data_IF_089636546013
#
_entry.id   IF_089636546013
#
_cell.length_a   1.000
_cell.length_b   1.000
_cell.length_c   1.000
_cell.angle_alpha   90.00
_cell.angle_beta   90.00
_cell.angle_gamma   90.00
#
_symmetry.space_group_name_H-M   'P 1'
#
loop_
_entity.id
_entity.type
_entity.pdbx_description
1 polymer ?
#
# COMPACT_ATOMS: atom_id res chain seq x y z
N UNK A 1 2.20 5.65 19.73
CA UNK A 1 3.09 5.14 19.74
C UNK A 1 3.59 4.37 21.01
N UNK A 2 2.61 3.19 20.53
CA UNK A 2 2.50 2.24 22.16
C UNK A 2 3.77 2.03 22.19
N UNK A 3 4.57 1.81 23.29
CA UNK A 3 5.39 1.03 23.77
C UNK A 3 5.46 -0.64 23.73
N UNK A 4 5.58 -1.21 22.33
CA UNK A 4 5.52 -2.56 22.06
C UNK A 4 7.37 -2.87 23.08
N UNK A 5 7.51 -2.57 24.50
CA UNK A 5 8.91 -3.22 24.84
C UNK A 5 9.68 -4.07 24.99
N UNK A 6 10.88 -3.94 24.49
CA UNK A 6 11.32 -5.00 24.40
C UNK A 6 11.56 -6.54 25.39
N UNK A 7 10.48 -6.46 26.17
CA UNK A 7 10.28 -7.10 26.89
C UNK A 7 10.13 -8.74 26.04
N UNK A 8 11.47 -9.30 25.48
CA UNK A 8 11.40 -10.94 25.01
C UNK A 8 11.45 -11.70 26.14
N UNK A 9 10.18 -12.66 25.83
CA UNK A 9 10.09 -13.69 26.90
C UNK A 9 10.90 -14.90 26.33
N UNK A 10 11.92 -15.53 27.35
CA UNK A 10 12.96 -16.35 26.88
C UNK A 10 12.36 -17.41 26.54
N UNK A 11 11.40 -17.65 27.21
CA UNK A 11 10.13 -19.14 27.76
C UNK A 11 9.72 -19.14 26.20
N UNK A 12 9.42 -17.92 25.22
CA UNK A 12 8.75 -18.16 24.26
C UNK A 12 9.40 -18.80 23.29
N UNK A 13 10.65 -19.24 23.25
CA UNK A 13 11.52 -19.13 22.09
C UNK A 13 11.63 -18.69 20.74
N UNK A 14 11.67 -17.19 21.03
CA UNK A 14 11.51 -16.06 19.98
C UNK A 14 10.04 -15.63 19.23
N UNK A 15 9.36 -16.95 19.27
CA UNK A 15 7.45 -16.34 18.86
C UNK A 15 7.46 -14.94 19.08
N UNK A 16 7.61 -14.62 20.67
CA UNK A 16 6.90 -13.27 20.86
C UNK A 16 7.75 -11.74 20.08
N UNK A 17 9.10 -12.28 20.08
CA UNK A 17 10.22 -11.46 19.17
C UNK A 17 8.81 -11.66 17.26
N UNK A 18 9.17 -12.68 17.19
CA UNK A 18 8.23 -13.03 15.57
C UNK A 18 7.31 -12.37 15.65
N UNK A 19 6.18 -12.09 16.60
CA UNK A 19 4.78 -11.84 16.60
C UNK A 19 4.71 -10.13 16.42
N UNK A 20 5.90 -9.71 17.30
CA UNK A 20 5.88 -7.96 17.63
C UNK A 20 6.79 -7.52 16.02
N UNK A 21 7.66 -8.27 15.45
CA UNK A 21 8.45 -7.77 14.33
C UNK A 21 7.36 -8.02 13.32
N UNK A 22 6.12 -9.07 13.15
CA UNK A 22 4.92 -8.85 11.97
C UNK A 22 3.94 -7.12 12.44
N UNK A 23 3.87 -7.02 13.47
CA UNK A 23 3.10 -6.06 14.68
C UNK A 23 4.05 -4.73 13.98
N UNK A 24 5.11 -4.83 14.15
CA UNK A 24 5.71 -3.54 13.72
C UNK A 24 5.87 -3.40 11.91
N UNK A 25 5.75 -4.23 11.05
CA UNK A 25 5.82 -4.53 9.78
C UNK A 25 6.97 -3.59 8.78
N UNK A 26 7.97 -3.45 9.25
CA UNK A 26 9.49 -3.27 9.17
C UNK A 26 9.92 -3.82 8.34
N UNK A 27 9.30 -4.19 7.28
CA UNK A 27 10.16 -5.63 6.54
C UNK A 27 11.46 -5.84 5.55
N UNK A 28 12.40 -4.58 5.93
CA UNK A 28 13.70 -4.28 5.79
C UNK A 28 14.62 -5.24 5.49
N UNK A 29 14.17 -6.15 6.30
CA UNK A 29 15.54 -6.93 7.42
C UNK A 29 14.47 -8.22 7.62
N UNK A 30 15.30 -9.39 7.57
CA UNK A 30 14.47 -10.30 8.31
C UNK A 30 14.67 -10.57 9.63
N UNK A 31 13.98 -11.26 10.33
CA UNK A 31 14.21 -11.48 11.89
C UNK A 31 15.17 -12.28 12.26
N UNK A 32 16.16 -11.92 13.19
CA UNK A 32 17.56 -12.62 13.85
C UNK A 32 17.00 -12.89 15.00
N UNK A 33 17.05 -14.41 15.05
CA UNK A 33 16.73 -15.03 16.38
C UNK A 33 17.72 -15.95 16.92
N UNK A 34 18.06 -16.08 18.42
CA UNK A 34 18.92 -17.42 18.79
C UNK A 34 18.12 -18.64 18.15
N UNK A 35 19.32 -19.41 18.59
CA UNK A 35 18.67 -20.72 17.80
C UNK A 35 17.98 -21.83 18.83
N UNK A 36 16.50 -21.62 18.43
CA UNK A 36 15.33 -22.43 18.72
C UNK A 36 14.65 -23.32 18.19
N UNK A 37 14.08 -24.25 18.58
CA UNK A 37 12.90 -24.77 18.05
C UNK A 37 12.32 -24.63 17.02
N UNK A 38 12.17 -23.38 16.93
CA UNK A 38 11.59 -22.61 15.51
C UNK A 38 12.19 -21.66 14.75
N UNK A 39 13.34 -21.32 15.16
CA UNK A 39 14.22 -20.31 14.59
C UNK A 39 14.39 -20.39 13.22
N UNK A 40 14.94 -21.78 12.44
CA UNK A 40 15.22 -22.32 10.79
C UNK A 40 13.47 -21.86 10.15
N UNK A 41 12.13 -22.33 10.89
CA UNK A 41 11.13 -21.93 10.38
C UNK A 41 10.84 -20.35 10.57
N UNK A 42 11.03 -19.69 11.50
CA UNK A 42 11.61 -17.92 11.24
C UNK A 42 11.78 -17.85 10.61
N UNK A 43 12.88 -18.00 10.19
CA UNK A 43 13.97 -17.14 9.60
C UNK A 43 14.02 -17.54 8.06
N UNK A 44 13.77 -18.56 7.59
CA UNK A 44 13.00 -19.09 5.89
C UNK A 44 11.33 -17.68 5.82
N UNK A 45 10.58 -18.12 7.26
CA UNK A 45 9.28 -17.01 6.73
C UNK A 45 9.55 -15.49 6.60
N UNK A 46 10.49 -15.30 7.90
CA UNK A 46 10.79 -13.65 7.78
C UNK A 46 11.32 -13.37 6.30
N UNK A 47 12.54 -13.99 5.84
CA UNK A 47 13.17 -13.68 5.06
C UNK A 47 12.10 -13.98 3.60
N UNK A 48 11.52 -14.72 3.15
CA UNK A 48 10.33 -14.98 2.57
C UNK A 48 9.14 -13.26 2.58
N UNK A 49 9.31 -13.19 3.64
CA UNK A 49 8.05 -11.73 3.86
C UNK A 49 9.32 -10.62 3.55
N UNK A 50 10.32 -10.62 3.64
CA UNK A 50 11.09 -9.36 2.96
C UNK A 50 11.38 -9.67 1.49
N UNK A 51 11.31 -10.86 0.44
CA UNK A 51 11.14 -10.85 -0.36
C UNK A 51 9.73 -10.84 -1.51
N UNK A 52 8.72 -10.80 -0.50
CA UNK A 52 7.47 -10.63 -1.39
C UNK A 52 7.20 -8.96 -1.02
N UNK A 53 7.64 -8.61 -0.20
CA UNK A 53 7.55 -6.80 -0.52
C UNK A 53 8.64 -6.49 -1.36
N UNK A 54 10.00 -7.08 -1.61
CA UNK A 54 10.59 -6.43 -2.91
C UNK A 54 10.52 -7.11 -4.31
N UNK A 55 10.23 -8.17 -4.45
CA UNK A 55 10.60 -9.09 -5.68
C UNK A 55 9.45 -10.14 -5.75
N UNK A 56 8.50 -9.77 -4.62
CA UNK A 56 7.30 -10.58 -5.40
C UNK A 56 6.28 -11.90 -5.03
N UNK A 57 7.63 -12.44 -4.29
CA UNK A 57 7.66 -14.28 -4.41
C UNK A 57 6.60 -14.48 -3.65
N UNK A 58 5.78 -15.99 -4.02
CA UNK A 58 4.52 -16.24 -3.61
C UNK A 58 4.35 -16.38 -2.67
N UNK A 59 2.89 -16.14 -1.35
CA UNK A 59 2.37 -16.22 -0.19
C UNK A 59 2.78 -17.59 0.18
N UNK A 60 2.43 -18.77 -0.68
CA UNK A 60 3.09 -19.71 0.20
C UNK A 60 4.44 -20.12 0.62
N UNK A 61 5.26 -18.86 -0.01
CA UNK A 61 6.84 -19.38 0.68
C UNK A 61 6.47 -18.81 2.23
N UNK A 62 5.69 -18.04 2.73
CA UNK A 62 5.59 -17.00 3.74
C UNK A 62 5.16 -17.96 4.54
N UNK A 63 3.50 -18.52 4.33
CA UNK A 63 2.80 -19.19 5.00
C UNK A 63 2.86 -20.71 5.26
N UNK A 64 3.65 -21.65 4.68
CA UNK A 64 4.35 -22.89 4.40
C UNK A 64 4.89 -22.92 5.92
N UNK A 65 6.05 -22.49 5.92
CA UNK A 65 7.01 -22.04 7.18
C UNK A 65 6.11 -22.00 8.37
N UNK A 66 5.26 -20.65 8.16
CA UNK A 66 4.42 -20.58 9.66
C UNK A 66 3.55 -21.09 10.03
N UNK A 67 2.78 -22.41 8.90
CA UNK A 67 1.65 -23.41 9.60
C UNK A 67 2.77 -24.50 9.92
N UNK A 68 4.60 -24.99 9.85
CA UNK A 68 4.55 -26.02 10.13
C UNK A 68 5.34 -24.88 11.93
N UNK A 69 5.18 -23.94 12.02
CA UNK A 69 5.86 -23.30 13.31
C UNK A 69 4.23 -23.56 14.82
N UNK A 70 3.58 -23.16 13.32
CA UNK A 70 2.23 -23.82 14.59
C UNK A 70 1.97 -25.51 14.56
N UNK A 71 1.72 -26.00 13.52
CA UNK A 71 2.15 -27.50 13.98
C UNK A 71 2.70 -28.37 14.80
N UNK A 72 4.13 -27.72 14.91
CA UNK A 72 5.32 -27.90 15.86
C UNK A 72 5.09 -27.50 17.51
N UNK A 73 4.21 -25.94 17.22
CA UNK A 73 3.76 -25.33 18.66
C UNK A 73 2.82 -26.42 19.45
N UNK A 74 1.62 -27.05 18.49
CA UNK A 74 0.51 -27.98 18.95
C UNK A 74 0.98 -29.08 19.27
N UNK A 75 2.42 -29.93 19.12
CA UNK A 75 2.84 -30.78 19.49
C UNK A 75 3.99 -31.30 20.20
N UNK A 76 4.62 -29.85 20.62
CA UNK A 76 5.53 -30.28 22.06
C UNK A 76 5.67 -28.66 22.19
N UNK A 77 4.94 -27.39 22.49
CA UNK A 77 4.91 -26.10 22.58
C UNK A 77 4.02 -26.27 23.64
N UNK A 78 4.31 -24.82 24.40
CA UNK A 78 3.43 -24.42 25.81
C UNK A 78 1.76 -23.72 25.34
N UNK A 79 1.31 -24.12 26.05
CA UNK A 79 -0.61 -23.22 25.59
C UNK A 79 -0.18 -21.98 25.30
N UNK A 80 1.25 -20.78 25.89
CA UNK A 80 1.77 -19.54 25.40
C UNK A 80 2.28 -19.73 23.75
N UNK A 81 3.26 -20.54 23.87
CA UNK A 81 3.86 -20.86 22.20
C UNK A 81 2.75 -21.57 21.54
N UNK A 82 1.54 -22.07 21.26
CA UNK A 82 0.40 -22.26 20.36
C UNK A 82 -0.41 -21.07 20.30
N UNK A 83 -0.80 -20.24 21.07
CA UNK A 83 -1.38 -18.94 20.83
C UNK A 83 -0.75 -17.84 20.39
N UNK A 84 0.55 -17.91 20.51
CA UNK A 84 1.72 -17.14 19.90
C UNK A 84 1.96 -17.91 18.07
N UNK A 85 2.05 -18.91 17.93
CA UNK A 85 2.09 -19.38 16.72
C UNK A 85 0.36 -19.37 15.64
N UNK A 86 -0.72 -19.50 16.29
CA UNK A 86 -1.67 -18.74 15.79
C UNK A 86 -2.04 -17.11 15.59
N UNK A 87 -1.27 -16.37 16.32
CA UNK A 87 -1.80 -15.16 16.14
C UNK A 87 -0.53 -14.30 14.96
N UNK A 88 0.48 -15.25 15.34
CA UNK A 88 1.45 -14.85 13.89
C UNK A 88 1.01 -15.30 12.55
N UNK A 89 0.62 -16.37 12.86
CA UNK A 89 -0.11 -17.20 11.32
C UNK A 89 -1.36 -16.46 11.00
N UNK A 90 -2.05 -15.83 11.55
CA UNK A 90 -3.51 -15.28 11.70
C UNK A 90 -3.11 -13.60 11.10
N UNK A 91 -2.26 -13.04 11.44
CA UNK A 91 -0.95 -11.74 10.93
C UNK A 91 -0.98 -11.88 10.15
N UNK A 92 0.14 -12.62 9.98
CA UNK A 92 0.85 -12.78 8.49
C UNK A 92 -0.42 -13.05 7.41
N UNK A 93 -1.19 -13.68 7.31
CA UNK A 93 -2.06 -14.34 6.41
C UNK A 93 -3.08 -12.66 6.58
N UNK A 94 -3.35 -12.19 7.45
CA UNK A 94 -4.25 -11.02 6.94
C UNK A 94 -3.35 -9.42 6.37
N UNK A 95 -2.09 -9.73 6.46
CA UNK A 95 -1.52 -8.20 6.32
C UNK A 95 -0.93 -8.73 4.53
N UNK A 96 -0.71 -10.43 4.54
CA UNK A 96 -0.81 -10.88 3.02
C UNK A 96 -2.25 -10.41 2.31
N UNK A 97 -3.31 -10.72 2.65
CA UNK A 97 -4.62 -10.31 2.22
C UNK A 97 -4.62 -9.03 2.40
N UNK A 98 -4.02 -8.27 2.53
CA UNK A 98 -4.39 -6.84 3.28
C UNK A 98 -3.47 -6.02 1.98
N UNK A 99 -2.27 -6.73 1.52
CA UNK A 99 -1.00 -6.28 0.67
C UNK A 99 -1.41 -5.74 -0.64
N UNK A 100 -0.92 -4.43 -0.87
CA UNK A 100 -0.69 -3.64 -2.08
C UNK A 100 -0.97 -4.55 -3.26
N UNK A 101 0.14 -5.52 -3.07
CA UNK A 101 0.62 -6.80 -3.90
C UNK A 101 -0.55 -7.46 -4.16
N UNK A 102 -0.94 -8.11 -3.22
CA UNK A 102 -3.01 -8.63 -4.11
C UNK A 102 -3.71 -8.37 -4.06
N UNK A 103 -3.88 -6.61 -3.39
CA UNK A 103 -5.06 -6.34 -3.49
C UNK A 103 -5.14 -5.58 -4.99
N UNK A 104 -4.25 -4.95 -5.36
CA UNK A 104 -4.09 -4.29 -6.63
C UNK A 104 -4.16 -4.96 -8.14
N UNK A 105 -4.20 -6.23 -8.21
CA UNK A 105 -4.73 -6.84 -9.47
C UNK A 105 -5.98 -6.53 -9.42
N UNK A 106 -6.93 -7.45 -7.98
CA UNK A 106 -8.14 -7.46 -7.93
C UNK A 106 -8.81 -6.20 -8.01
N UNK A 107 -9.12 -5.05 -7.37
CA UNK A 107 -9.73 -4.23 -7.15
C UNK A 107 -8.89 -3.09 -9.09
N UNK A 108 -8.17 -3.01 -9.70
CA UNK A 108 -7.59 -2.45 -11.05
C UNK A 108 -8.13 -3.27 -12.07
N UNK A 109 -8.11 -4.71 -11.68
CA UNK A 109 -8.02 -5.62 -13.31
C UNK A 109 -6.40 -5.26 -13.97
N UNK A 110 -5.53 -5.07 -13.14
CA UNK A 110 -4.19 -4.96 -13.99
C UNK A 110 -3.10 -5.50 -13.36
N UNK A 111 -2.56 -6.47 -14.58
CA UNK A 111 -1.53 -7.52 -13.30
C UNK A 111 -0.75 -7.13 -12.73
N UNK A 112 -0.03 -7.90 -11.42
CA UNK A 112 0.80 -7.50 -10.59
C UNK A 112 2.09 -6.88 -11.33
N UNK A 113 2.59 -7.23 -12.90
CA UNK A 113 3.80 -6.93 -12.86
C UNK A 113 3.61 -6.05 -13.27
N UNK A 114 2.39 -5.41 -13.90
CA UNK A 114 2.31 -3.83 -13.99
C UNK A 114 2.98 -2.71 -13.33
N UNK A 115 2.17 -3.15 -11.85
CA UNK A 115 2.74 -2.53 -10.85
C UNK A 115 3.83 -2.09 -10.05
N UNK A 116 4.84 -3.47 -10.38
CA UNK A 116 5.94 -3.69 -9.78
C UNK A 116 6.96 -2.55 -9.36
N UNK A 117 7.23 -1.39 -10.16
CA UNK A 117 7.51 0.05 -10.15
C UNK A 117 7.03 0.72 -9.50
N UNK A 118 5.95 0.49 -9.21
CA UNK A 118 5.15 1.40 -8.09
C UNK A 118 5.49 0.52 -6.55
N UNK A 119 4.80 -0.05 -6.60
CA UNK A 119 4.93 -1.68 -4.88
C UNK A 119 6.44 -1.49 -4.78
N UNK A 120 7.36 -1.22 -5.75
CA UNK A 120 8.93 -1.34 -5.08
C UNK A 120 9.22 -0.14 -4.54
N UNK A 121 8.73 1.20 -4.47
CA UNK A 121 8.43 2.27 -4.29
C UNK A 121 8.23 2.72 -2.67
N UNK A 122 9.11 3.60 -2.07
CA UNK A 122 9.15 3.53 -0.56
C UNK A 122 7.81 4.69 -0.06
N UNK A 123 7.42 5.80 -0.89
CA UNK A 123 6.66 6.21 -0.74
C UNK A 123 4.92 5.74 -0.76
N UNK A 124 5.06 4.30 -1.77
CA UNK A 124 3.68 3.58 -2.11
C UNK A 124 3.59 2.93 -0.73
N UNK A 125 1.87 3.14 -0.93
CA UNK A 125 0.97 1.99 0.15
C UNK A 125 1.72 0.55 0.53
N UNK A 126 2.05 -0.10 1.49
CA UNK A 126 2.55 -1.80 1.34
C UNK A 126 0.99 -2.72 1.61
N UNK A 127 0.09 -2.05 2.19
CA UNK A 127 -1.28 -2.44 2.53
C UNK A 127 -2.59 -1.76 2.43
N UNK A 128 -3.67 -1.86 1.59
CA UNK A 128 -5.04 -0.83 1.73
C UNK A 128 -5.43 -0.89 2.87
N UNK A 129 -6.08 0.29 3.56
CA UNK A 129 -6.85 0.41 4.51
C UNK A 129 -8.06 0.27 4.26
N UNK A 130 -8.91 -0.25 5.21
CA UNK A 130 -10.56 -0.30 5.16
C UNK A 130 -11.52 0.36 4.19
N UNK A 131 -11.25 1.94 3.79
CA UNK A 131 -11.90 2.85 3.25
C UNK A 131 -11.06 2.31 2.01
N UNK A 132 -10.06 2.18 1.81
CA UNK A 132 -9.32 1.97 0.51
C UNK A 132 -9.62 0.58 0.10
N UNK A 133 -10.23 -0.43 0.45
CA UNK A 133 -10.29 -1.26 0.09
C UNK A 133 -11.70 -1.54 -0.63
N UNK A 134 -12.66 -0.97 0.46
CA UNK A 134 -13.98 -0.79 -0.15
C UNK A 134 -13.93 0.39 -1.81
N UNK A 135 -13.54 0.76 -2.01
CA UNK A 135 -13.28 1.81 -3.45
C UNK A 135 -13.00 0.59 -4.23
N UNK A 136 -11.88 -0.21 -4.02
CA UNK A 136 -11.39 -1.37 -5.14
C UNK A 136 -12.65 -2.23 -5.18
N UNK A 137 -13.06 -3.28 -4.33
CA UNK A 137 -14.59 -3.76 -4.21
C UNK A 137 -15.49 -3.13 -4.73
N UNK A 138 -15.66 -1.79 -4.94
CA UNK A 138 -16.83 -1.58 -5.11
C UNK A 138 -16.36 -0.97 -6.83
N UNK A 139 -15.13 -1.38 -6.84
CA UNK A 139 -14.85 -1.20 -8.85
C UNK A 139 -13.86 0.65 -8.77
N UNK A 140 -14.29 1.33 -8.64
CA UNK A 140 -13.85 2.68 -7.98
C UNK A 140 -12.15 2.86 -8.86
N UNK A 141 -11.28 2.00 -8.20
CA UNK A 141 -9.44 1.69 -8.62
C UNK A 141 -10.04 1.18 -10.61
N UNK A 142 -11.37 1.03 -10.80
CA UNK A 142 -11.30 0.10 -12.27
C UNK A 142 -12.28 1.79 -13.34
N UNK A 143 -12.33 2.17 -12.58
CA UNK A 143 -13.13 3.55 -13.45
C UNK A 143 -14.12 4.08 -12.93
N UNK A 144 -14.98 3.43 -12.33
CA UNK A 144 -16.30 3.57 -11.60
C UNK A 144 -16.48 4.74 -10.92
N UNK A 145 -17.16 5.65 -11.13
CA UNK A 145 -17.65 7.09 -10.38
C UNK A 145 -18.22 6.70 -9.07
N UNK A 146 -17.63 7.36 -7.91
CA UNK A 146 -18.78 7.16 -7.01
C UNK A 146 -18.84 8.36 -6.54
N UNK A 147 -19.51 8.15 -4.73
CA UNK A 147 -19.92 9.59 -4.14
C UNK A 147 -19.10 8.55 -2.96
N UNK A 148 -18.13 9.63 -2.41
CA UNK A 148 -17.90 8.73 -1.09
C UNK A 148 -17.35 9.48 0.39
N UNK A 149 -17.76 8.97 1.10
CA UNK A 149 -17.56 10.25 2.10
C UNK A 149 -16.43 8.71 3.10
N UNK A 150 -15.30 9.58 3.25
CA UNK A 150 -13.75 9.40 3.93
C UNK A 150 -13.92 10.49 5.35
N UNK A 151 -13.37 9.52 5.95
CA UNK A 151 -12.86 10.61 7.86
C UNK A 151 -11.35 11.32 7.06
N UNK A 152 -11.18 12.11 7.86
CA UNK A 152 -10.14 12.89 7.01
C UNK A 152 -9.02 12.02 8.28
N UNK A 153 -7.37 11.96 7.66
CA UNK A 153 -6.63 11.02 7.84
C UNK A 153 -7.07 9.37 7.60
N UNK A 154 -8.10 9.20 6.65
CA UNK A 154 -8.60 7.29 6.51
C UNK A 154 -7.78 7.23 4.67
N UNK A 155 -6.84 7.87 4.70
CA UNK A 155 -5.60 7.65 3.44
C UNK A 155 -6.59 8.40 2.02
N UNK A 156 -7.42 9.19 1.83
CA UNK A 156 -8.19 10.13 0.54
C UNK A 156 -6.98 10.13 -0.83
N UNK A 157 -5.55 10.87 -0.34
CA UNK A 157 -5.04 11.35 -0.93
C UNK A 157 -4.22 10.08 -1.52
N UNK A 158 -3.62 8.71 -0.89
CA UNK A 158 -3.17 7.36 -1.14
C UNK A 158 -4.52 6.76 -2.53
N UNK A 159 -5.75 6.71 -1.83
CA UNK A 159 -6.81 6.33 -2.82
C UNK A 159 -6.53 7.11 -4.26
N UNK A 160 -6.58 8.50 -4.18
CA UNK A 160 -6.59 9.29 -5.70
C UNK A 160 -5.27 9.04 -6.24
N UNK A 161 -4.16 8.75 -5.63
CA UNK A 161 -3.03 8.19 -6.01
C UNK A 161 -3.37 7.36 -6.54
N UNK A 162 -3.71 5.88 -6.31
CA UNK A 162 -3.84 4.66 -6.58
C UNK A 162 -4.77 4.81 -8.16
N UNK A 163 -6.25 5.76 -7.88
CA UNK A 163 -6.55 5.79 -8.49
C UNK A 163 -6.17 6.45 -10.02
N UNK A 164 -5.54 6.85 -10.05
CA UNK A 164 -4.65 8.32 -11.08
C UNK A 164 -3.92 6.85 -11.87
N UNK A 165 -3.02 6.93 -10.73
CA UNK A 165 -2.29 5.64 -11.41
C UNK A 165 -2.91 3.87 -12.31
N UNK A 166 -3.82 3.82 -11.80
CA UNK A 166 -4.97 2.46 -12.21
C UNK A 166 -5.55 3.22 -13.76
N UNK A 167 -5.51 4.64 -13.85
CA UNK A 167 -5.89 5.05 -15.44
C UNK A 167 -4.85 4.85 -15.82
N UNK A 168 -3.82 5.58 -15.82
CA UNK A 168 -2.81 5.92 -16.56
C UNK A 168 -1.84 4.14 -16.68
N UNK A 169 -2.06 3.40 -16.14
CA UNK A 169 -1.36 2.40 -16.13
C UNK A 169 -2.17 1.33 -17.24
N UNK A 170 -3.27 0.99 -16.94
CA UNK A 170 -4.49 0.83 -17.90
C UNK A 170 -5.06 1.57 -19.38
N UNK A 171 -3.62 2.41 -19.14
CA UNK A 171 -4.29 3.60 -20.44
C UNK A 171 -5.44 3.61 -20.79
N UNK A 172 -6.46 4.14 -20.14
CA UNK A 172 -7.62 4.36 -19.60
C UNK A 172 -7.97 5.86 -19.69
N UNK A 173 -7.16 6.39 -19.52
CA UNK A 173 -7.26 8.35 -19.45
C UNK A 173 -5.35 8.62 -19.60
N UNK A 174 -4.72 9.60 -20.74
CA UNK A 174 -3.35 10.48 -20.17
C UNK A 174 -4.09 11.72 -19.50
N UNK A 175 -4.83 11.95 -18.73
CA UNK A 175 -5.02 13.23 -18.15
C UNK A 175 -5.97 12.99 -16.72
N UNK A 176 -5.73 13.62 -15.54
CA UNK A 176 -6.53 13.54 -14.54
C UNK A 176 -6.94 14.88 -14.11
N UNK A 177 -7.91 15.32 -13.70
CA UNK A 177 -8.43 16.56 -12.75
C UNK A 177 -8.61 16.36 -11.58
N UNK A 178 -8.08 17.35 -10.70
CA UNK A 178 -8.54 17.38 -9.42
C UNK A 178 -9.21 18.55 -9.07
N UNK A 179 -10.00 18.65 -8.51
CA UNK A 179 -10.52 19.67 -8.30
C UNK A 179 -10.93 20.04 -6.70
N UNK A 180 -10.39 21.20 -6.31
CA UNK A 180 -10.30 21.42 -4.67
C UNK A 180 -10.80 22.76 -4.47
N UNK A 181 -11.96 22.53 -3.00
CA UNK A 181 -12.17 24.50 -3.13
C UNK A 181 -11.32 25.33 -2.81
N UNK A 182 -10.40 25.35 -2.78
CA UNK A 182 -9.35 26.33 -1.81
C UNK A 182 -7.78 26.46 -2.52
N UNK A 183 -6.83 27.24 -3.16
CA UNK A 183 -5.90 27.25 -3.64
C UNK A 183 -4.52 26.45 -2.52
N UNK A 184 -4.72 26.65 -1.18
CA UNK A 184 -4.07 26.14 -0.29
C UNK A 184 -3.78 24.82 -0.32
N UNK A 185 -4.91 23.96 -0.72
CA UNK A 185 -5.47 22.72 -0.68
C UNK A 185 -4.79 22.06 -2.00
N UNK A 186 -5.09 23.00 -3.13
CA UNK A 186 -4.52 22.55 -4.27
C UNK A 186 -2.90 22.87 -4.12
N UNK A 187 -2.69 23.61 -3.50
CA UNK A 187 -0.74 23.56 -3.33
C UNK A 187 -0.67 22.61 -2.86
N UNK A 188 -1.25 22.15 -1.78
CA UNK A 188 -1.05 20.72 -0.97
C UNK A 188 -0.56 19.35 -1.31
N UNK A 189 -2.15 19.68 -2.07
CA UNK A 189 -2.24 18.14 -2.99
C UNK A 189 -1.72 18.14 -4.44
N UNK A 190 -1.30 19.04 -4.55
CA UNK A 190 -0.17 19.37 -6.10
C UNK A 190 1.67 18.96 -5.22
N UNK A 191 2.05 19.01 -4.22
CA UNK A 191 3.02 18.89 -3.45
C UNK A 191 3.59 17.41 -3.16
N UNK A 192 1.96 16.58 -2.43
CA UNK A 192 1.79 15.29 -2.36
C UNK A 192 2.05 14.35 -3.73
N UNK A 193 1.14 15.11 -4.38
CA UNK A 193 0.97 13.96 -5.82
C UNK A 193 2.97 14.77 -6.49
N UNK A 194 3.87 15.29 -6.74
CA UNK A 194 4.86 15.82 -7.17
C UNK A 194 6.07 14.55 -5.94
N UNK A 195 5.60 14.48 -5.15
CA UNK A 195 6.25 13.19 -4.25
C UNK A 195 5.97 12.12 -4.56
N UNK A 196 4.38 11.74 -4.60
CA UNK A 196 3.76 10.26 -5.41
C UNK A 196 4.35 9.60 -6.58
N UNK A 197 4.42 10.59 -7.58
CA UNK A 197 5.07 10.47 -8.96
C UNK A 197 6.33 10.45 -9.43
N UNK A 198 7.26 10.99 -8.10
CA UNK A 198 8.23 11.55 -8.30
C UNK A 198 9.08 10.71 -9.76
N UNK A 199 9.67 10.89 -10.50
CA UNK A 199 10.74 9.89 -11.54
C UNK A 199 10.00 8.72 -11.93
N UNK A 200 8.50 9.37 -12.30
CA UNK A 200 7.57 8.66 -13.61
C UNK A 200 7.59 9.80 -14.14
N UNK A 201 7.22 9.48 -15.73
CA UNK A 201 7.02 9.89 -16.44
C UNK A 201 5.02 10.34 -16.77
N UNK A 202 5.03 11.68 -15.22
CA UNK A 202 3.49 11.85 -14.91
C UNK A 202 3.78 13.68 -14.90
N UNK A 203 3.26 14.49 -15.40
CA UNK A 203 3.23 16.03 -15.02
C UNK A 203 2.34 16.22 -14.34
N UNK A 204 2.77 17.19 -13.06
CA UNK A 204 2.28 17.81 -12.33
C UNK A 204 2.05 19.02 -12.22
N UNK A 205 1.08 19.44 -12.72
CA UNK A 205 0.56 20.94 -12.07
C UNK A 205 -0.71 21.37 -11.81
N UNK A 206 -0.48 22.43 -11.32
CA UNK A 206 -1.56 23.21 -11.01
C UNK A 206 -1.86 24.71 -11.43
N UNK A 207 -3.05 24.77 -11.82
CA UNK A 207 -3.43 25.80 -12.30
C UNK A 207 -3.72 26.94 -11.57
N UNK A 208 -3.15 28.43 -11.47
CA UNK A 208 -3.15 28.94 -11.08
C UNK A 208 -3.98 30.32 -11.42
N UNK A 209 -4.35 31.54 -10.35
CA UNK A 209 -5.13 32.25 -11.21
C UNK A 209 -4.60 33.54 -12.45
N UNK A 210 -3.50 33.01 -12.54
CA UNK A 210 -2.21 33.96 -13.84
C UNK A 210 -3.58 33.77 -14.99
N UNK A 211 -3.80 34.72 -15.98
CA UNK A 211 -3.83 34.24 -17.18
C UNK A 211 -3.24 33.34 -17.74
N UNK A 212 -3.09 32.13 -18.06
CA UNK A 212 -2.35 31.38 -19.22
C UNK A 212 -3.15 31.25 -20.05
N UNK A 213 -3.23 32.02 -21.18
CA UNK A 213 -4.29 32.09 -22.19
C UNK A 213 -3.80 30.72 -23.07
N UNK A 214 -2.85 29.51 -23.21
CA UNK A 214 -2.28 28.63 -23.90
C UNK A 214 -2.87 27.82 -23.29
N UNK A 215 -3.32 27.47 -22.23
CA UNK A 215 -3.46 26.23 -21.55
C UNK A 215 -4.69 25.24 -22.83
N UNK A 216 -4.28 24.19 -22.99
CA UNK A 216 -5.41 23.43 -23.76
C UNK A 216 -5.00 22.14 -23.64
N UNK A 217 -6.19 21.46 -22.52
CA UNK A 217 -6.86 19.93 -22.42
C UNK A 217 -6.17 19.18 -23.38
N UNK A 218 -6.80 19.12 -25.11
CA UNK A 218 -6.54 18.53 -25.88
C UNK A 218 -4.99 18.68 -26.69
N UNK A 219 -4.22 19.30 -25.62
CA UNK A 219 -2.58 18.93 -26.46
C UNK A 219 -1.50 17.99 -25.22
N UNK A 220 -2.46 17.77 -24.60
CA UNK A 220 -1.60 16.62 -23.36
C UNK A 220 -1.16 15.30 -24.32
N UNK A 221 -0.18 15.66 -24.31
CA UNK A 221 0.12 14.10 -25.16
C UNK A 221 1.11 13.44 -24.28
N UNK A 222 1.58 13.60 -23.17
CA UNK A 222 1.95 13.07 -21.81
C UNK A 222 1.23 13.58 -20.77
N UNK A 223 1.37 12.19 -19.77
CA UNK A 223 0.65 11.60 -18.82
C UNK A 223 0.22 13.09 -17.74
N UNK A 224 -0.47 13.76 -17.84
CA UNK A 224 -0.52 15.04 -17.02
C UNK A 224 -2.07 14.78 -15.57
N UNK A 225 -1.25 15.46 -14.53
CA UNK A 225 -2.16 15.68 -13.05
C UNK A 225 -2.29 16.70 -13.23
N UNK A 226 -3.51 17.24 -13.36
CA UNK A 226 -3.63 19.07 -13.20
C UNK A 226 -4.97 19.42 -12.25
N UNK A 227 -4.48 19.87 -11.10
CA UNK A 227 -4.94 20.49 -9.91
C UNK A 227 -5.28 21.81 -9.50
N UNK A 228 -6.53 22.46 -9.59
CA UNK A 228 -7.18 23.56 -9.82
C UNK A 228 -8.62 23.51 -8.89
N UNK A 229 -8.94 25.11 -9.12
CA UNK A 229 -10.39 25.03 -7.94
C UNK A 229 -11.60 25.31 -9.21
N UNK A 230 -12.62 25.26 -8.45
CA UNK A 230 -14.09 24.94 -9.32
C UNK A 230 -14.41 26.13 -10.31
N UNK A 231 -13.76 27.36 -10.15
CA UNK A 231 -13.79 28.67 -10.84
C UNK A 231 -12.89 28.15 -11.84
N UNK A 232 -11.48 28.04 -11.83
CA UNK A 232 -10.38 28.09 -12.73
C UNK A 232 -10.84 26.77 -13.80
N UNK A 233 -11.70 25.41 -13.22
CA UNK A 233 -12.45 24.22 -14.50
C UNK A 233 -13.67 25.18 -15.10
N UNK A 234 -14.13 25.44 -14.86
CA UNK A 234 -15.65 26.62 -15.37
C UNK A 234 -14.53 27.47 -16.50
N UNK A 235 -13.79 28.37 -16.10
CA UNK A 235 -13.10 29.23 -17.18
C UNK A 235 -12.57 28.68 -18.34
N UNK A 236 -11.74 27.02 -17.72
CA UNK A 236 -11.27 26.42 -18.98
C UNK A 236 -12.27 25.87 -19.69
N UNK A 237 -13.26 25.17 -19.46
CA UNK A 237 -14.36 24.59 -20.13
C UNK A 237 -15.64 26.01 -20.63
N UNK A 238 -15.10 26.59 -20.70
CA UNK A 238 -16.18 27.93 -21.53
C UNK A 238 -15.34 28.14 -23.03
#
# INVERSE_FOLDING_TARGET
MSRLADASDPDCRGLDRTLAWFLKGQFVYALALERSLYSELVATATDAVCRFYSAGVPEATILAPLRSVRGLAYAVGTAREVLLADLILAIATRRIQNSARVCLPEFTGIPASEWEAVLQRPTFIREFWPAQRLLGENGVFRGRSAVVQMPTSAGKTKATEILIRSAFIANRSTAAIIVAPFRALCHEIRDTMIVAFRGEDVRIDELSDIPQQDFNLAQLTTRSVIILTPEKLLYILR
#
